data_IF_561303106934
#
_entry.id   IF_561303106934
#
_cell.length_a   1.000
_cell.length_b   1.000
_cell.length_c   1.000
_cell.angle_alpha   90.00
_cell.angle_beta   90.00
_cell.angle_gamma   90.00
#
_symmetry.space_group_name_H-M   'P 1'
#
loop_
_entity.id
_entity.type
_entity.pdbx_description
1 polymer ?
#
# COMPACT_ATOMS: atom_id res chain seq x y z
N UNK A 1 15.73 23.51 -16.71
CA UNK A 1 14.69 22.34 -16.71
C UNK A 1 14.91 21.16 -17.25
N UNK A 2 14.44 20.86 -16.02
CA UNK A 2 14.35 19.11 -15.95
C UNK A 2 14.06 18.83 -14.46
N UNK A 3 14.88 17.47 -14.05
CA UNK A 3 15.31 17.04 -12.57
C UNK A 3 16.34 16.85 -12.34
N UNK A 4 16.70 17.16 -10.82
CA UNK A 4 18.39 16.57 -10.52
C UNK A 4 17.91 15.12 -9.84
N UNK A 5 18.42 14.25 -10.30
CA UNK A 5 18.85 12.96 -10.06
C UNK A 5 20.67 13.13 -9.21
N UNK A 6 19.96 12.05 -8.22
CA UNK A 6 21.27 11.29 -7.58
C UNK A 6 21.58 9.83 -7.83
N UNK A 7 22.32 9.24 -8.62
CA UNK A 7 22.72 7.82 -8.79
C UNK A 7 23.58 7.34 -7.90
N UNK A 8 22.79 6.01 -7.44
CA UNK A 8 23.99 5.07 -6.46
C UNK A 8 25.15 5.17 -6.06
N UNK A 9 25.82 5.61 -7.15
CA UNK A 9 27.08 5.72 -6.84
C UNK A 9 27.51 7.22 -6.31
N UNK A 10 26.52 8.29 -5.69
CA UNK A 10 26.12 9.24 -4.83
C UNK A 10 26.27 10.65 -6.02
N UNK A 11 26.55 10.47 -7.62
CA UNK A 11 26.72 11.49 -7.95
C UNK A 11 25.55 12.10 -8.87
N UNK A 12 25.50 13.59 -8.63
CA UNK A 12 24.31 14.43 -8.84
C UNK A 12 24.60 14.81 -10.22
N UNK A 13 23.45 14.23 -10.98
CA UNK A 13 23.01 14.95 -12.51
C UNK A 13 21.93 15.49 -12.73
N UNK A 14 21.81 16.51 -13.94
CA UNK A 14 20.61 16.84 -13.99
C UNK A 14 19.97 16.42 -15.46
N UNK A 15 18.94 15.66 -15.49
CA UNK A 15 17.76 15.44 -16.81
C UNK A 15 17.36 16.69 -16.90
N UNK A 16 17.78 17.09 -18.10
CA UNK A 16 16.85 17.88 -19.18
C UNK A 16 15.69 17.32 -19.15
N UNK A 17 14.15 18.11 -19.29
CA UNK A 17 13.23 17.61 -19.99
C UNK A 17 12.07 18.86 -20.00
N UNK A 18 11.57 18.79 -21.46
CA UNK A 18 10.34 20.12 -21.07
C UNK A 18 9.02 19.31 -20.45
N UNK A 19 9.26 18.74 -19.98
CA UNK A 19 7.58 17.96 -19.19
C UNK A 19 8.29 16.71 -17.89
N UNK A 20 7.70 16.95 -17.15
CA UNK A 20 8.23 16.29 -15.60
C UNK A 20 7.02 15.46 -14.78
N UNK A 21 6.87 14.13 -14.37
CA UNK A 21 5.82 13.55 -14.13
C UNK A 21 6.04 12.99 -12.49
N UNK A 22 5.81 13.23 -11.57
CA UNK A 22 5.70 12.84 -10.59
C UNK A 22 5.01 11.32 -10.23
N UNK A 23 5.71 10.58 -10.07
CA UNK A 23 4.52 9.10 -9.98
C UNK A 23 5.44 8.44 -8.75
N UNK A 24 5.76 9.10 -7.84
CA UNK A 24 6.38 8.79 -6.62
C UNK A 24 5.53 8.34 -5.70
N UNK A 25 4.30 8.27 -6.06
CA UNK A 25 3.12 7.70 -4.95
C UNK A 25 2.58 8.37 -3.98
N UNK A 26 2.11 7.67 -2.84
CA UNK A 26 2.14 8.52 -1.55
C UNK A 26 3.15 9.18 -0.80
N UNK A 27 4.24 8.95 -1.40
CA UNK A 27 5.56 9.48 -0.42
C UNK A 27 6.03 10.71 -1.04
N UNK A 28 5.11 11.04 -2.64
CA UNK A 28 5.54 12.27 -3.21
C UNK A 28 6.07 13.40 -2.68
N UNK A 29 6.77 14.40 -3.26
CA UNK A 29 6.80 15.16 -2.61
C UNK A 29 6.64 16.75 -3.43
N UNK A 30 6.06 16.71 -4.42
CA UNK A 30 5.48 17.48 -5.44
C UNK A 30 5.04 18.22 -4.95
N UNK A 31 3.86 18.59 -3.94
CA UNK A 31 3.28 19.67 -3.31
C UNK A 31 3.95 21.17 -2.65
N UNK A 32 5.37 19.66 -2.24
CA UNK A 32 6.61 20.77 -1.23
C UNK A 32 7.16 21.48 -2.56
N UNK A 33 8.02 20.40 -3.93
CA UNK A 33 8.74 21.36 -4.93
C UNK A 33 8.15 22.66 -5.41
N UNK A 34 6.90 22.59 -5.60
CA UNK A 34 6.30 23.24 -6.08
C UNK A 34 5.68 24.46 -5.44
N UNK A 35 5.74 24.23 -3.87
CA UNK A 35 5.48 25.71 -3.32
C UNK A 35 7.29 26.35 -2.76
N UNK A 36 8.18 25.46 -2.77
CA UNK A 36 9.63 25.75 -2.76
C UNK A 36 9.69 26.56 -4.28
N UNK A 37 9.00 26.70 -5.20
CA UNK A 37 9.64 26.79 -6.53
C UNK A 37 8.96 28.19 -6.57
N UNK A 38 7.69 28.88 -5.80
CA UNK A 38 7.16 29.87 -5.51
C UNK A 38 5.62 29.46 -5.75
N UNK A 39 4.74 28.50 -6.86
CA UNK A 39 3.79 28.41 -7.10
C UNK A 39 2.94 27.78 -5.76
N UNK A 40 1.60 28.09 -6.32
CA UNK A 40 0.73 27.52 -4.87
C UNK A 40 0.35 26.03 -4.81
N UNK A 41 0.53 25.66 -3.69
CA UNK A 41 0.21 24.39 -3.72
C UNK A 41 -1.39 23.79 -3.87
N UNK A 42 -1.06 22.57 -4.50
CA UNK A 42 -2.76 21.97 -5.20
C UNK A 42 -3.54 21.98 -4.12
N UNK A 43 -4.76 22.27 -4.29
CA UNK A 43 -6.20 21.61 -3.67
C UNK A 43 -5.40 20.73 -2.90
N UNK A 44 -5.22 20.26 -1.65
CA UNK A 44 -5.71 18.75 -0.79
C UNK A 44 -7.00 18.46 -0.31
N UNK A 45 -7.65 17.36 -0.57
CA UNK A 45 -8.85 16.59 -0.11
C UNK A 45 -7.80 15.78 0.38
N UNK A 46 -8.55 14.99 1.81
CA UNK A 46 -8.30 13.72 1.98
C UNK A 46 -9.40 13.59 3.10
N UNK A 47 -9.56 11.87 2.81
CA UNK A 47 -10.69 11.11 3.53
C UNK A 47 -9.97 10.03 3.92
N UNK A 48 -9.68 10.02 5.60
CA UNK A 48 -8.60 9.21 6.33
C UNK A 48 -9.75 8.06 6.95
N UNK A 49 -9.79 7.14 6.07
CA UNK A 49 -10.71 5.99 6.44
C UNK A 49 -10.45 5.37 7.54
N UNK A 50 -9.10 5.69 8.10
CA UNK A 50 -8.62 4.54 9.47
C UNK A 50 -8.28 3.44 9.19
N UNK A 51 -8.69 2.54 7.69
CA UNK A 51 -8.05 1.64 7.20
C UNK A 51 -6.11 1.42 7.10
N UNK A 52 -6.29 0.61 8.21
CA UNK A 52 -5.03 -0.55 8.69
C UNK A 52 -4.99 -1.97 8.15
N UNK A 53 -4.04 -2.55 7.65
CA UNK A 53 -3.41 -3.81 7.61
C UNK A 53 -2.75 -4.69 7.87
N UNK A 54 -2.29 -6.08 8.34
CA UNK A 54 -1.56 -6.16 8.98
C UNK A 54 -1.32 -7.87 7.44
N UNK A 55 -0.01 -8.04 7.79
CA UNK A 55 0.00 -8.90 6.38
C UNK A 55 0.87 -10.45 6.82
N UNK A 56 0.59 -11.16 6.29
CA UNK A 56 1.69 -12.66 6.64
C UNK A 56 2.14 -13.66 5.48
N UNK A 57 2.93 -14.03 5.43
CA UNK A 57 3.23 -15.79 4.20
C UNK A 57 2.79 -16.51 5.37
N UNK A 58 2.22 -17.66 4.52
CA UNK A 58 2.27 -19.03 4.68
C UNK A 58 2.33 -20.02 3.35
N UNK A 59 2.97 -21.22 4.23
CA UNK A 59 3.04 -22.17 3.29
C UNK A 59 1.99 -22.85 2.82
N UNK A 60 1.64 -23.05 1.50
CA UNK A 60 0.53 -22.88 1.03
C UNK A 60 0.22 -24.97 1.21
N UNK A 61 -1.15 -25.56 2.14
CA UNK A 61 -1.12 -26.82 1.72
C UNK A 61 -0.42 -27.44 0.00
N UNK A 62 -0.13 -28.62 0.15
CA UNK A 62 0.94 -29.38 -0.93
C UNK A 62 -0.58 -29.05 -2.31
N UNK A 63 -1.60 -29.70 -1.68
CA UNK A 63 -2.69 -29.71 -2.90
C UNK A 63 -3.83 -28.21 -3.44
N UNK A 64 -2.79 -27.53 -2.54
CA UNK A 64 -3.45 -26.07 -2.73
C UNK A 64 -2.12 -24.73 -3.73
N UNK A 65 -1.04 -25.58 -3.54
CA UNK A 65 0.36 -24.67 -4.02
C UNK A 65 -0.48 -23.84 -5.41
N UNK A 66 -0.80 -24.57 -6.13
CA UNK A 66 -1.10 -24.59 -7.72
C UNK A 66 -3.02 -24.27 -8.10
N UNK A 67 -2.70 -22.90 -8.54
CA UNK A 67 -4.08 -23.04 -9.08
C UNK A 67 -5.40 -22.51 -7.76
N UNK A 68 -4.67 -22.73 -6.74
CA UNK A 68 -5.83 -21.84 -5.55
C UNK A 68 -6.28 -20.48 -5.83
N UNK A 69 -7.78 -19.97 -5.83
CA UNK A 69 -8.25 -19.08 -6.03
C UNK A 69 -7.53 -17.73 -5.29
N UNK A 70 -7.93 -16.53 -5.58
CA UNK A 70 -8.05 -15.91 -4.67
C UNK A 70 -9.02 -15.61 -3.96
N UNK A 71 -9.13 -15.51 -2.43
CA UNK A 71 -10.22 -15.75 -1.16
C UNK A 71 -10.22 -14.58 -1.04
N UNK A 72 -11.38 -14.04 -0.99
CA UNK A 72 -11.62 -12.13 0.05
C UNK A 72 -12.81 -12.34 0.38
N UNK A 73 -12.35 -11.91 1.56
CA UNK A 73 -13.75 -11.63 2.72
C UNK A 73 -13.79 -10.31 2.81
N UNK A 74 -15.04 -9.32 2.08
CA UNK A 74 -15.30 -7.91 2.03
C UNK A 74 -15.76 -7.83 3.61
N UNK A 75 -15.79 -6.52 3.90
CA UNK A 75 -16.12 -6.10 5.14
C UNK A 75 -18.15 -5.32 4.75
N UNK A 76 -18.84 -6.06 5.80
CA UNK A 76 -20.22 -5.83 5.37
C UNK A 76 -20.87 -4.47 5.85
N UNK A 77 -20.82 -2.96 5.29
CA UNK A 77 -21.09 -2.16 5.34
C UNK A 77 -22.38 -1.77 6.47
N UNK A 78 -23.32 -3.12 6.11
CA UNK A 78 -24.91 -3.33 7.07
C UNK A 78 -24.83 -3.24 8.34
N UNK A 79 -23.58 -3.90 8.98
CA UNK A 79 -23.29 -4.13 10.13
C UNK A 79 -23.21 -2.73 11.73
N UNK A 80 -23.16 -2.23 10.92
CA UNK A 80 -23.06 -0.50 11.38
C UNK A 80 -21.94 -0.34 12.37
N UNK A 81 -20.76 -1.68 12.15
CA UNK A 81 -19.47 -1.75 13.28
C UNK A 81 -18.35 -1.22 12.64
N UNK A 82 -17.05 -1.67 12.77
CA UNK A 82 -15.76 -1.29 12.18
C UNK A 82 -16.00 -2.32 11.41
N UNK A 83 -15.34 -2.05 9.95
CA UNK A 83 -14.79 -2.63 9.09
C UNK A 83 -14.13 -3.79 9.49
N UNK A 84 -14.04 -5.41 8.95
CA UNK A 84 -13.08 -6.03 9.38
C UNK A 84 -13.24 -7.15 7.72
N UNK A 85 -11.89 -7.33 6.90
CA UNK A 85 -11.85 -7.99 5.98
C UNK A 85 -10.52 -8.83 5.98
N UNK A 86 -10.39 -9.95 5.15
CA UNK A 86 -8.88 -10.40 4.69
C UNK A 86 -8.90 -11.12 3.18
N UNK A 87 -7.61 -10.88 2.57
CA UNK A 87 -7.17 -11.54 1.64
C UNK A 87 -6.29 -12.29 1.67
N UNK A 88 -6.44 -13.50 0.62
CA UNK A 88 -5.80 -14.47 1.10
C UNK A 88 -5.47 -14.64 -0.83
N UNK A 89 -4.11 -14.45 -1.29
CA UNK A 89 -3.44 -14.36 -2.54
C UNK A 89 -2.80 -15.21 -2.40
N UNK A 90 -2.56 -16.41 -3.05
CA UNK A 90 -1.44 -17.57 -3.66
C UNK A 90 -0.64 -16.52 -4.09
N UNK A 91 1.11 -16.51 -3.95
CA UNK A 91 2.26 -15.94 -4.39
C UNK A 91 2.91 -17.35 -4.86
N UNK A 92 4.05 -16.80 -5.61
CA UNK A 92 5.16 -17.81 -5.66
C UNK A 92 5.71 -18.24 -4.90
N UNK A 93 6.72 -19.29 -5.41
CA UNK A 93 7.22 -20.33 -4.19
C UNK A 93 6.05 -21.36 -3.67
N UNK A 94 4.78 -21.61 -3.76
CA UNK A 94 3.76 -22.33 -3.19
C UNK A 94 3.55 -21.57 -1.53
N UNK A 95 3.54 -20.27 -1.54
CA UNK A 95 3.05 -19.89 -0.36
C UNK A 95 2.23 -19.09 -0.93
N UNK A 96 0.73 -18.61 0.34
CA UNK A 96 0.16 -17.70 0.32
C UNK A 96 0.36 -16.29 1.21
N UNK A 97 0.07 -15.55 0.29
CA UNK A 97 -0.50 -13.98 1.16
C UNK A 97 -1.19 -13.58 1.79
N UNK A 98 -1.13 -13.52 3.55
CA UNK A 98 -2.71 -13.35 3.74
C UNK A 98 -2.85 -12.14 4.63
N UNK A 99 -3.08 -10.81 3.75
CA UNK A 99 -3.55 -9.75 4.34
C UNK A 99 -4.90 -9.21 5.48
N UNK A 100 -4.96 -9.24 6.51
CA UNK A 100 -6.23 -8.29 7.43
C UNK A 100 -6.13 -7.45 6.97
N UNK A 101 -7.22 -6.79 6.90
CA UNK A 101 -7.60 -5.09 6.76
C UNK A 101 -8.94 -4.91 8.35
N UNK A 102 -8.94 -3.74 8.40
CA UNK A 102 -10.18 -3.00 8.84
C UNK A 102 -10.03 -1.41 9.03
N UNK A 103 -11.01 -0.75 9.24
CA UNK A 103 -11.09 0.37 9.48
C UNK A 103 -10.83 0.66 11.11
N UNK A 104 -11.30 2.04 11.64
CA UNK A 104 -10.91 2.35 13.05
C UNK A 104 -11.81 1.24 13.99
N UNK A 105 -11.43 0.85 14.67
CA UNK A 105 -11.97 -0.36 15.82
C UNK A 105 -11.77 -1.46 15.68
N UNK A 106 -11.65 -1.85 14.11
CA UNK A 106 -11.55 -3.58 13.92
C UNK A 106 -10.20 -3.69 13.16
N UNK A 107 -9.32 -2.83 13.81
CA UNK A 107 -7.63 -3.07 13.28
C UNK A 107 -6.88 -4.38 13.43
N UNK A 108 -6.14 -5.15 12.60
CA UNK A 108 -5.82 -6.55 13.16
C UNK A 108 -4.72 -5.85 13.55
N UNK A 109 -3.87 -7.21 14.55
CA UNK A 109 -3.02 -6.62 15.18
C UNK A 109 -1.60 -7.29 14.40
N UNK A 110 -0.61 -7.16 15.04
CA UNK A 110 0.88 -7.43 14.38
C UNK A 110 1.30 -8.66 15.17
N UNK A 111 0.18 -9.45 15.84
CA UNK A 111 0.76 -10.39 16.70
C UNK A 111 0.09 -11.65 16.00
N UNK A 112 1.25 -12.20 16.07
CA UNK A 112 1.09 -13.81 15.07
C UNK A 112 0.02 -14.57 15.48
N UNK A 113 -0.40 -15.10 16.80
CA UNK A 113 -0.88 -15.95 17.63
C UNK A 113 -2.31 -15.22 16.99
N UNK A 114 -2.76 -14.14 17.00
CA UNK A 114 -4.21 -13.39 16.65
C UNK A 114 -4.58 -13.98 14.55
N UNK A 115 -3.72 -14.08 14.13
CA UNK A 115 -4.10 -14.89 12.57
C UNK A 115 -4.07 -16.20 12.70
N UNK A 116 -3.57 -16.98 13.70
CA UNK A 116 -4.02 -18.53 14.09
C UNK A 116 -4.93 -18.78 14.39
N UNK A 117 -5.97 -18.07 15.09
CA UNK A 117 -7.18 -18.06 16.25
C UNK A 117 -8.25 -18.38 14.63
#
# INVERSE_FOLDING_TARGET
DGVRVRTRDGAERTLRAGLVVDATGRASRTARWLADAGLPAPERREVDTGLVYASRLYRAPEGARDGFPVVNVQQDPRTGGPGRGGVLLPVEDGRWLVTLFGTTGGEPTSDTAAFER
#
